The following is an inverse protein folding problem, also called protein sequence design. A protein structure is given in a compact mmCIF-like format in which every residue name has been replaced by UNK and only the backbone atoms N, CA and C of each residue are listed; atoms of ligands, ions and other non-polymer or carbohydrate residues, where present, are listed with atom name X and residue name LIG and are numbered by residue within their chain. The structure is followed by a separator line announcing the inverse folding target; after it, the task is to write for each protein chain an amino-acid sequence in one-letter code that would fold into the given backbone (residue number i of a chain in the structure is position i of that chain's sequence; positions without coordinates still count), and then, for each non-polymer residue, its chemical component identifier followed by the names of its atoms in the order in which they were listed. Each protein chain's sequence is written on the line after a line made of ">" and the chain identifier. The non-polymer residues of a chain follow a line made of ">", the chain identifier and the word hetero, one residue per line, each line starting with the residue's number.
data_IF_750009106294
#
_entry.id   IF_750009106294
#
_cell.length_a   1.000
_cell.length_b   1.000
_cell.length_c   1.000
_cell.angle_alpha   90.00
_cell.angle_beta   90.00
_cell.angle_gamma   90.00
#
_symmetry.space_group_name_H-M   'P 1'
#
loop_
_entity.id
_entity.type
_entity.pdbx_description
1 polymer ?
#
# COMPACT_ATOMS: atom_id res chain seq x y z
N UNK A 1 -0.61 19.88 12.77
CA UNK A 1 -0.84 18.75 11.49
C UNK A 1 0.41 17.60 11.76
N UNK A 2 1.51 18.62 11.73
CA UNK A 2 2.89 17.81 11.68
C UNK A 2 3.21 16.62 12.62
N UNK A 3 2.59 16.94 13.66
CA UNK A 3 2.80 16.02 15.30
C UNK A 3 2.00 14.80 14.70
N UNK A 4 0.49 14.72 14.24
CA UNK A 4 -0.24 13.88 14.24
C UNK A 4 0.60 12.98 12.96
N UNK A 5 0.86 13.61 11.61
CA UNK A 5 1.72 13.18 10.73
C UNK A 5 3.18 12.15 11.08
N UNK A 6 3.69 12.80 12.32
CA UNK A 6 5.02 11.92 12.61
C UNK A 6 4.27 10.90 14.01
N UNK A 7 3.53 11.32 14.14
CA UNK A 7 3.16 9.94 15.15
C UNK A 7 2.39 8.79 14.31
N UNK A 8 1.98 8.98 13.20
CA UNK A 8 1.16 8.18 12.08
C UNK A 8 2.63 7.42 11.43
N UNK A 9 3.77 7.76 10.84
CA UNK A 9 4.36 7.34 10.24
C UNK A 9 5.59 6.59 11.27
N UNK A 10 5.92 6.97 12.57
CA UNK A 10 6.50 5.83 14.08
C UNK A 10 5.73 5.04 14.30
N UNK A 11 4.21 4.70 14.47
CA UNK A 11 3.45 3.71 14.67
C UNK A 11 3.13 2.97 13.58
N UNK A 12 2.58 3.27 12.20
CA UNK A 12 1.90 2.47 11.30
C UNK A 12 3.42 1.70 10.29
N UNK A 13 3.43 0.48 10.38
CA UNK A 13 3.99 -0.31 9.43
C UNK A 13 3.90 -0.23 8.01
N UNK A 14 2.43 -0.59 8.11
CA UNK A 14 2.37 -0.91 6.45
C UNK A 14 0.84 -0.02 6.11
N UNK A 15 0.82 0.29 4.59
CA UNK A 15 -1.15 0.79 4.55
C UNK A 15 -1.39 -0.73 3.65
N UNK A 16 -2.61 -0.64 3.02
CA UNK A 16 -2.62 -1.70 1.93
C UNK A 16 -4.10 -1.19 1.49
N UNK A 17 -3.59 -0.50 -0.02
CA UNK A 17 -4.89 0.14 -0.31
C UNK A 17 -5.26 -0.94 -1.27
N UNK A 18 -6.76 -0.36 -1.44
CA UNK A 18 -7.37 -1.37 -2.29
C UNK A 18 -8.47 -0.47 -3.94
N UNK A 19 -8.39 -0.18 -4.22
CA UNK A 19 -8.61 0.14 -5.47
C UNK A 19 -9.01 2.04 -5.53
N UNK A 20 -7.69 2.22 -4.72
CA UNK A 20 -7.94 4.07 -4.24
C UNK A 20 -8.32 4.82 -5.19
N UNK A 21 -9.36 5.37 -5.58
CA UNK A 21 -8.89 6.53 -6.26
C UNK A 21 -8.70 7.91 -6.14
N UNK A 22 -8.50 8.14 -4.48
CA UNK A 22 -7.63 8.92 -4.26
C UNK A 22 -5.98 8.80 -4.97
N UNK A 23 -5.33 10.01 -5.03
CA UNK A 23 -3.88 10.03 -5.40
C UNK A 23 -3.11 10.40 -4.32
N UNK A 24 -2.55 10.18 -3.60
CA UNK A 24 -1.57 10.20 -2.52
C UNK A 24 -0.80 11.46 -2.78
N UNK A 25 -0.11 11.69 -4.04
CA UNK A 25 0.03 12.91 -4.19
C UNK A 25 0.10 14.50 -4.09
N UNK A 26 -1.49 14.53 -4.24
CA UNK A 26 -1.98 15.41 -4.00
C UNK A 26 -2.37 16.15 -2.44
N UNK A 27 -2.16 14.69 -1.64
CA UNK A 27 -2.29 14.76 -0.19
C UNK A 27 -0.87 15.48 0.38
N UNK A 28 0.34 14.88 -0.13
CA UNK A 28 1.37 15.20 0.64
C UNK A 28 2.22 17.03 -0.19
N UNK A 29 1.34 17.37 -0.65
CA UNK A 29 1.70 18.77 -0.81
C UNK A 29 3.51 19.34 -1.18
N UNK A 30 3.68 18.22 -1.88
CA UNK A 30 5.08 18.37 -1.91
C UNK A 30 6.23 18.34 -0.93
N UNK A 31 5.20 17.73 0.36
CA UNK A 31 6.57 17.12 1.42
C UNK A 31 7.10 15.69 0.53
N UNK A 32 8.43 15.72 0.86
CA UNK A 32 9.29 14.90 0.34
C UNK A 32 9.70 13.01 1.23
N UNK A 33 9.58 14.09 2.59
CA UNK A 33 9.30 13.05 3.60
C UNK A 33 7.90 11.98 3.77
N UNK A 34 7.28 12.30 3.55
CA UNK A 34 5.62 11.93 3.42
C UNK A 34 5.70 11.29 2.04
N UNK A 35 6.11 11.81 1.02
CA UNK A 35 6.20 11.08 -0.47
C UNK A 35 6.88 9.79 -0.11
N UNK A 36 8.22 9.72 0.37
CA UNK A 36 9.40 8.64 0.93
C UNK A 36 8.32 7.36 1.86
N UNK A 37 8.11 7.62 2.80
CA UNK A 37 7.05 7.13 3.64
C UNK A 37 6.00 6.31 3.27
N UNK A 38 5.18 7.19 2.06
CA UNK A 38 3.89 6.41 1.60
C UNK A 38 4.49 5.35 0.33
N UNK A 39 5.51 5.81 -0.42
CA UNK A 39 6.40 5.00 -1.29
C UNK A 39 6.99 3.60 -0.37
N UNK A 40 7.18 3.88 0.51
CA UNK A 40 8.29 2.61 1.26
C UNK A 40 6.64 1.69 2.19
N UNK A 41 6.12 2.21 2.65
CA UNK A 41 4.84 1.78 3.95
C UNK A 41 3.65 1.32 3.28
N UNK A 42 3.65 2.02 1.83
CA UNK A 42 2.12 1.74 1.26
C UNK A 42 2.19 0.28 0.44
N UNK A 43 1.21 -0.03 -0.30
CA UNK A 43 1.15 -0.58 -1.38
C UNK A 43 -0.48 -0.72 -2.00
N UNK A 44 -0.36 -0.84 -2.84
CA UNK A 44 -1.92 -0.41 -3.57
C UNK A 44 -2.00 -1.70 -4.52
N UNK A 45 -3.37 -1.99 -4.07
CA UNK A 45 -4.27 -3.46 -5.30
C UNK A 45 -5.17 -2.82 -6.23
N UNK A 46 -5.14 -2.42 -7.38
CA UNK A 46 -6.09 -2.13 -8.33
C UNK A 46 -6.85 -3.33 -8.98
N UNK A 47 -7.95 -2.60 -9.62
CA UNK A 47 -8.74 -3.62 -10.49
C UNK A 47 -7.79 -4.15 -11.40
N UNK A 48 -7.95 -4.90 -11.90
CA UNK A 48 -6.88 -5.48 -13.13
C UNK A 48 -7.20 -7.03 -13.20
N UNK A 49 -6.96 -7.46 -14.60
CA UNK A 49 -6.80 -8.26 -15.12
C UNK A 49 -6.01 -9.37 -14.97
N UNK A 50 -4.37 -8.75 -14.55
CA UNK A 50 -3.41 -9.63 -14.83
C UNK A 50 -3.59 -10.52 -13.38
N UNK A 51 -2.53 -11.55 -13.31
CA UNK A 51 -2.44 -12.35 -12.04
C UNK A 51 -2.20 -11.52 -11.05
N UNK A 52 -2.78 -11.93 -9.34
CA UNK A 52 -2.63 -11.43 -8.14
C UNK A 52 -1.37 -11.27 -8.04
N UNK A 53 -0.77 -9.78 -7.47
CA UNK A 53 0.56 -9.21 -7.59
C UNK A 53 1.14 -9.19 -8.54
N UNK A 54 1.27 -9.22 -9.58
CA UNK A 54 1.84 -8.76 -10.57
C UNK A 54 1.52 -7.16 -10.84
N UNK A 55 2.65 -6.14 -10.86
CA UNK A 55 3.09 -5.39 -11.06
C UNK A 55 1.97 -4.98 -12.50
N UNK A 56 0.97 -4.08 -12.13
CA UNK A 56 0.07 -3.13 -12.71
C UNK A 56 1.49 -2.00 -13.36
N UNK A 57 1.81 -1.92 -14.79
CA UNK A 57 2.78 -1.10 -15.61
C UNK A 57 2.36 0.63 -14.99
N UNK A 58 4.04 1.39 -15.01
CA UNK A 58 4.02 2.37 -15.02
C UNK A 58 3.40 3.31 -16.34
N UNK A 59 2.02 3.58 -15.96
CA UNK A 59 1.74 4.63 -16.63
C UNK A 59 1.36 6.16 -16.07
N UNK A 60 1.43 6.26 -15.20
CA UNK A 60 1.30 7.51 -14.12
C UNK A 60 2.77 7.43 -12.65
N UNK A 61 2.72 8.71 -12.82
CA UNK A 61 4.33 8.15 -11.43
C UNK A 61 3.66 7.95 -10.32
N UNK A 62 3.21 6.55 -9.82
CA UNK A 62 2.31 6.28 -8.69
C UNK A 62 3.14 6.62 -7.49
N UNK A 63 2.14 6.62 -6.23
CA UNK A 63 2.91 7.35 -4.98
C UNK A 63 3.48 6.20 -4.50
N UNK A 64 2.85 4.75 -4.69
CA UNK A 64 3.58 3.73 -4.08
C UNK A 64 3.39 2.76 -4.77
N UNK A 65 4.07 1.04 -4.61
CA UNK A 65 4.22 0.04 -5.59
C UNK A 65 2.68 -0.29 -5.61
N UNK A 66 2.03 -0.87 -6.85
CA UNK A 66 0.89 -0.90 -7.07
C UNK A 66 0.93 -2.17 -7.90
N UNK A 67 0.18 -3.20 -7.57
CA UNK A 67 0.07 -4.98 -7.69
C UNK A 67 -1.61 -5.19 -8.08
N UNK A 68 -2.04 -6.26 -8.93
CA UNK A 68 -3.42 -6.41 -9.57
C UNK A 68 -4.22 -7.31 -8.42
N UNK A 69 -4.98 -6.82 -8.28
CA UNK A 69 -6.29 -7.68 -7.46
C UNK A 69 -6.49 -9.16 -8.26
N UNK A 70 -6.30 -9.08 -9.38
CA UNK A 70 -6.99 -10.32 -10.74
C UNK A 70 -8.11 -10.16 -10.95
N UNK A 71 -8.67 -8.93 -9.90
CA UNK A 71 -10.50 -8.73 -10.39
C UNK A 71 -10.59 -7.53 -10.88
N UNK A 72 -11.74 -7.56 -11.63
CA UNK A 72 -12.33 -5.77 -12.32
C UNK A 72 -13.05 -5.74 -11.61
N UNK A 73 -13.76 -6.73 -10.87
CA UNK A 73 -14.91 -6.31 -10.07
C UNK A 73 -14.76 -5.92 -8.72
N UNK A 74 -15.14 -4.37 -8.99
CA UNK A 74 -14.79 -3.68 -7.53
C UNK A 74 -15.35 -4.85 -6.19
N UNK A 75 -16.79 -4.91 -6.18
CA UNK A 75 -16.65 -5.76 -4.67
C UNK A 75 -16.06 -6.93 -4.70
N UNK A 76 -15.29 -7.34 -5.32
CA UNK A 76 -14.64 -8.79 -4.99
C UNK A 76 -13.01 -8.77 -4.74
N UNK A 77 -12.28 -6.97 -5.06
CA UNK A 77 -11.58 -7.00 -4.71
C UNK A 77 -11.17 -6.69 -3.24
N UNK A 78 -11.73 -6.19 -2.01
CA UNK A 78 -11.33 -6.53 -0.96
C UNK A 78 -11.35 -8.23 -0.41
N UNK A 79 -11.66 -9.40 -1.36
CA UNK A 79 -11.88 -10.68 -0.51
C UNK A 79 -10.85 -11.21 -1.57
N UNK A 80 -10.30 -10.22 -2.80
CA UNK A 80 -9.38 -11.61 -3.33
C UNK A 80 -7.97 -11.46 -3.16
N UNK A 81 -8.18 -9.87 -2.56
CA UNK A 81 -6.43 -8.99 -2.44
C UNK A 81 -6.27 -9.59 -0.66
N UNK A 82 -7.31 -10.30 0.14
CA UNK A 82 -6.65 -10.45 1.62
C UNK A 82 -5.62 -11.24 1.84
N UNK A 83 -5.56 -12.34 0.94
CA UNK A 83 -4.75 -13.29 1.53
C UNK A 83 -3.10 -12.46 0.86
N UNK A 84 -3.06 -12.10 -0.26
CA UNK A 84 -2.03 -10.96 -0.97
C UNK A 84 -1.55 -10.20 0.24
N UNK A 85 -2.83 -9.44 0.84
CA UNK A 85 -2.71 -8.46 1.66
C UNK A 85 -1.52 -8.67 3.09
N UNK A 86 -2.09 -10.32 3.60
CA UNK A 86 -1.27 -10.77 4.57
C UNK A 86 0.34 -11.35 3.78
N UNK A 87 0.90 -11.66 3.00
CA UNK A 87 2.06 -11.96 2.29
C UNK A 87 2.80 -10.47 2.08
N UNK A 88 2.69 -9.78 1.52
CA UNK A 88 3.25 -8.54 1.60
C UNK A 88 4.54 -8.50 2.24
N UNK A 89 5.67 -8.03 1.75
CA UNK A 89 6.56 -7.35 2.30
C UNK A 89 6.76 -6.46 3.12
N UNK A 90 5.78 -5.81 2.70
CA UNK A 90 5.41 -4.65 4.18
C UNK A 90 4.59 -5.02 5.43
N UNK A 91 3.64 -5.81 5.29
CA UNK A 91 2.92 -6.83 6.37
C UNK A 91 3.43 -7.29 6.98
N UNK A 92 4.50 -8.30 7.08
CA UNK A 92 5.16 -9.21 8.05
C UNK A 92 6.74 -8.60 8.98
N UNK A 93 7.12 -7.84 8.61
CA UNK A 93 8.24 -7.44 9.14
C UNK A 93 8.33 -7.68 10.51
N UNK A 94 7.18 -7.42 11.29
CA UNK A 94 7.05 -7.33 12.79
C UNK A 94 6.82 -8.75 13.72
N UNK A 95 6.09 -9.75 12.59
CA UNK A 95 6.30 -10.99 13.16
C UNK A 95 7.78 -11.50 13.61
N UNK A 96 8.76 -11.20 13.24
CA UNK A 96 10.10 -11.64 13.49
C UNK A 96 10.75 -11.24 14.32
N UNK A 97 10.06 -9.89 15.55
CA UNK A 97 10.56 -9.88 16.66
C UNK A 97 10.43 -9.89 18.24
N UNK A 98 8.91 -10.91 18.22
CA UNK A 98 8.07 -11.21 19.51
C UNK A 98 8.22 -12.61 20.04
N UNK A 99 9.16 -13.45 18.66
CA UNK A 99 9.28 -15.10 19.16
C UNK A 99 10.38 -15.12 19.82
N UNK A 100 11.41 -14.33 19.94
CA UNK A 100 12.30 -14.98 21.07
C UNK A 100 12.87 -14.06 21.61
N UNK A 101 12.30 -13.93 22.92
CA UNK A 101 12.55 -13.68 24.89
C UNK A 101 11.64 -14.17 25.36
#
# INVERSE_FOLDING_TARGET
>A
LMQRTLEVMNKVYAVALIDSKHYMKHQTQGNSEEQTWIWKHCQEWVLNSKPIDKSVGYLVKMDCPIVSTRSEKYNMAPSSSLQSIFKSKNSMKKIHELTLK
#
